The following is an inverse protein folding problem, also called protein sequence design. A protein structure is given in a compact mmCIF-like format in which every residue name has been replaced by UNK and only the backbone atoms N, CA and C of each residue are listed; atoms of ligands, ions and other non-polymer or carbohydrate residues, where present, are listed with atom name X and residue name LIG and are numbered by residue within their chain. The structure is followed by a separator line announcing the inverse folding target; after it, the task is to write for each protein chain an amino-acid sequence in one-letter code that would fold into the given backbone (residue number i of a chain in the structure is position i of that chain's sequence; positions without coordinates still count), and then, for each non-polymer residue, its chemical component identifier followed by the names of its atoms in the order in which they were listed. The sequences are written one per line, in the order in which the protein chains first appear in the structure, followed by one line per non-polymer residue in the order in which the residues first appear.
data_IF_182005775081
#
_entry.id   IF_182005775081
#
_cell.length_a   1.000
_cell.length_b   1.000
_cell.length_c   1.000
_cell.angle_alpha   90.00
_cell.angle_beta   90.00
_cell.angle_gamma   90.00
#
_symmetry.space_group_name_H-M   'P 1'
#
loop_
_entity.id
_entity.type
_entity.pdbx_description
1 polymer ?
#
# COMPACT_ATOMS: atom_id res chain seq x y z
N UNK A 1 -4.33 1.47 17.25
CA UNK A 1 -4.47 1.79 16.05
C UNK A 1 -3.10 0.78 15.44
N UNK A 2 -3.52 0.40 14.35
CA UNK A 2 -3.23 -0.57 13.77
C UNK A 2 -2.62 0.19 12.15
N UNK A 3 -3.09 1.25 11.83
CA UNK A 3 -2.63 1.54 10.01
C UNK A 3 -2.19 3.38 10.83
N UNK A 4 -1.55 3.68 11.43
CA UNK A 4 -1.58 5.26 12.25
C UNK A 4 -1.10 6.32 10.83
N UNK A 5 -0.93 5.71 9.99
CA UNK A 5 -0.55 6.95 8.89
C UNK A 5 -0.05 8.27 9.66
N UNK A 6 -0.31 9.71 9.44
CA UNK A 6 -0.11 10.77 9.80
C UNK A 6 -0.71 11.19 10.98
N UNK A 7 -1.48 9.72 11.91
CA UNK A 7 -2.11 10.25 13.05
C UNK A 7 -3.06 10.85 13.38
N UNK A 8 -3.64 10.83 12.34
CA UNK A 8 -5.39 11.66 12.22
C UNK A 8 -6.28 10.80 13.24
N UNK A 9 -6.60 9.57 13.33
CA UNK A 9 -7.01 8.77 14.03
C UNK A 9 -6.77 8.79 15.82
N UNK A 10 -5.27 8.24 15.56
CA UNK A 10 -4.66 8.61 16.75
C UNK A 10 -4.45 9.82 17.82
N UNK A 11 -4.91 10.80 16.99
CA UNK A 11 -5.01 12.21 18.36
C UNK A 11 -6.08 12.19 18.59
N UNK A 12 -7.23 11.57 17.66
CA UNK A 12 -8.48 12.06 18.21
C UNK A 12 -8.60 10.51 19.52
N UNK A 13 -8.11 9.99 19.24
CA UNK A 13 -8.15 8.56 20.03
C UNK A 13 -7.42 9.38 21.65
N UNK A 14 -6.16 9.66 21.55
CA UNK A 14 -5.04 10.43 22.28
C UNK A 14 -6.14 11.28 23.09
N UNK A 15 -6.72 12.47 22.51
CA UNK A 15 -7.61 13.39 23.48
C UNK A 15 -8.51 12.82 23.97
N UNK A 16 -8.83 11.71 24.30
CA UNK A 16 -10.18 10.46 24.45
C UNK A 16 -9.73 9.86 25.64
N UNK A 17 -8.42 9.56 24.98
CA UNK A 17 -7.94 8.80 26.40
C UNK A 17 -7.65 9.29 27.86
N UNK A 18 -8.53 8.64 29.01
CA UNK A 18 -8.34 9.60 30.13
C UNK A 18 -7.43 8.48 31.00
N UNK A 19 -7.26 7.50 30.81
CA UNK A 19 -6.74 6.10 31.25
C UNK A 19 -5.76 5.29 30.24
N UNK A 20 -4.84 4.45 30.48
CA UNK A 20 -4.49 3.37 29.52
C UNK A 20 -3.53 4.25 28.62
N UNK A 21 -3.07 3.18 27.59
CA UNK A 21 -2.12 3.77 26.31
C UNK A 21 -2.63 3.49 25.03
N UNK A 22 -2.41 4.37 24.08
CA UNK A 22 -2.25 4.14 22.69
C UNK A 22 -1.36 3.62 21.99
N UNK A 23 -1.39 2.62 21.54
CA UNK A 23 0.07 1.84 20.64
C UNK A 23 -0.32 1.77 18.97
N UNK A 24 0.12 2.81 18.10
CA UNK A 24 0.69 3.31 17.19
C UNK A 24 1.28 2.43 16.26
N UNK A 25 0.88 1.81 15.02
CA UNK A 25 1.65 0.76 14.34
C UNK A 25 1.62 1.67 12.91
N UNK A 26 2.68 1.46 12.44
CA UNK A 26 2.63 1.82 10.83
C UNK A 26 3.90 1.03 10.85
N UNK A 27 4.20 1.14 9.65
CA UNK A 27 5.60 0.12 8.36
C UNK A 27 6.09 1.09 8.07
N UNK A 28 5.38 2.02 7.09
CA UNK A 28 6.10 3.52 6.63
C UNK A 28 6.76 4.36 7.71
N UNK A 29 8.29 4.57 7.77
CA UNK A 29 8.66 5.90 8.21
C UNK A 29 8.30 7.00 7.96
N UNK A 30 8.11 7.35 7.27
CA UNK A 30 7.55 8.61 7.07
C UNK A 30 5.90 8.66 7.69
N UNK A 31 5.35 7.85 7.95
CA UNK A 31 4.07 8.07 9.00
C UNK A 31 4.49 8.38 10.40
N UNK A 32 5.52 7.64 10.46
CA UNK A 32 6.45 7.47 11.96
C UNK A 32 6.42 9.12 12.33
N UNK A 33 7.03 9.81 11.34
CA UNK A 33 7.87 11.08 11.46
C UNK A 33 6.55 12.33 11.40
N UNK A 34 5.70 12.13 10.82
CA UNK A 34 4.61 12.73 10.89
C UNK A 34 3.75 12.75 11.86
N UNK A 35 3.41 11.89 12.30
CA UNK A 35 2.59 10.94 13.65
C UNK A 35 3.27 11.46 14.77
N UNK A 36 4.53 11.68 15.08
CA UNK A 36 5.73 11.81 16.10
C UNK A 36 5.12 13.26 15.95
N UNK A 37 5.42 14.14 15.36
CA UNK A 37 4.69 15.31 15.61
C UNK A 37 3.79 15.73 15.64
N UNK A 38 2.21 15.15 14.77
CA UNK A 38 1.07 15.66 15.04
C UNK A 38 0.97 15.15 17.15
N UNK A 39 1.47 14.37 17.47
CA UNK A 39 1.24 13.15 18.74
C UNK A 39 2.05 13.60 19.70
N UNK A 40 2.37 14.58 19.57
CA UNK A 40 3.68 15.24 20.58
C UNK A 40 3.82 15.59 22.26
N UNK A 41 2.49 15.98 22.22
CA UNK A 41 1.77 16.71 23.63
C UNK A 41 1.27 15.11 24.08
N UNK A 42 0.64 14.09 23.61
CA UNK A 42 0.50 12.92 23.76
C UNK A 42 1.46 11.58 24.04
N UNK A 43 2.64 12.16 23.89
CA UNK A 43 3.68 11.07 23.40
C UNK A 43 3.88 10.27 25.20
N UNK A 44 3.19 10.37 26.41
CA UNK A 44 3.61 9.52 27.47
C UNK A 44 2.36 8.29 27.57
N UNK A 45 1.24 8.78 26.90
CA UNK A 45 0.49 7.64 26.57
C UNK A 45 0.51 7.14 25.50
N UNK A 46 1.85 7.22 24.62
CA UNK A 46 1.36 6.59 23.09
C UNK A 46 2.69 5.61 22.90
N UNK A 47 2.89 4.66 22.26
CA UNK A 47 4.02 3.89 21.96
C UNK A 47 3.83 3.63 20.44
N UNK A 48 4.91 4.19 19.69
CA UNK A 48 5.06 3.72 18.63
C UNK A 48 6.11 2.76 17.70
N UNK A 49 5.12 1.58 17.18
CA UNK A 49 5.72 0.61 16.71
C UNK A 49 5.98 0.68 14.83
N UNK A 50 6.93 0.71 14.53
CA UNK A 50 7.54 0.79 13.14
C UNK A 50 7.29 -0.92 12.98
N UNK A 51 6.38 -1.46 12.32
CA UNK A 51 6.08 -3.12 11.95
C UNK A 51 4.71 -2.86 11.19
N UNK A 52 4.05 -4.40 10.40
CA UNK A 52 2.70 -4.27 10.16
C UNK A 52 1.65 -4.85 10.96
N UNK A 53 1.23 -4.37 10.56
CA UNK A 53 -0.02 -4.94 11.59
C UNK A 53 -0.77 -6.42 11.73
N UNK A 54 -0.41 -6.98 10.40
CA UNK A 54 -0.24 -8.38 10.18
C UNK A 54 0.64 -9.54 11.91
N UNK A 55 1.70 -8.55 12.13
CA UNK A 55 2.40 -9.38 13.51
C UNK A 55 2.07 -8.78 14.84
N UNK A 56 0.69 -7.88 14.74
CA UNK A 56 0.30 -7.74 15.45
C UNK A 56 0.03 -8.43 17.45
N UNK A 57 -0.19 -9.75 17.18
CA UNK A 57 0.54 -10.73 18.31
C UNK A 57 1.88 -10.57 18.29
N UNK A 58 2.91 -10.38 17.62
CA UNK A 58 4.42 -10.28 18.16
C UNK A 58 4.57 -9.16 18.65
N UNK A 59 3.84 -8.13 18.58
CA UNK A 59 4.01 -6.81 18.89
C UNK A 59 3.60 -6.45 20.75
N UNK A 60 2.35 -7.20 20.70
CA UNK A 60 1.52 -6.90 21.88
C UNK A 60 2.45 -8.50 22.77
N UNK A 61 2.86 -9.29 22.48
CA UNK A 61 3.97 -9.83 23.43
C UNK A 61 5.19 -9.28 23.66
N UNK A 62 5.41 -8.75 22.69
CA UNK A 62 7.26 -7.77 22.70
C UNK A 62 6.74 -6.68 24.13
N UNK A 63 5.64 -6.43 24.07
CA UNK A 63 5.35 -5.29 24.93
C UNK A 63 4.48 -5.79 26.25
N UNK A 64 4.65 -6.64 26.67
CA UNK A 64 4.01 -7.70 28.03
C UNK A 64 2.42 -7.45 27.48
N UNK A 65 1.61 -7.16 26.51
CA UNK A 65 0.47 -6.99 26.69
C UNK A 65 -0.49 -8.15 26.65
N UNK A 66 -1.07 -8.35 27.55
CA UNK A 66 -1.91 -9.85 26.84
C UNK A 66 -3.24 -9.34 26.40
N UNK A 67 -3.88 -8.49 26.74
CA UNK A 67 -5.57 -7.92 25.93
C UNK A 67 -5.33 -6.59 25.81
N UNK A 68 -6.01 -5.99 24.77
CA UNK A 68 -6.42 -4.66 24.51
C UNK A 68 -7.60 -4.76 24.35
N UNK A 69 -8.35 -3.18 24.82
CA UNK A 69 -9.75 -3.04 24.85
C UNK A 69 -10.68 -2.55 22.94
N UNK A 70 -9.77 -2.19 22.08
CA UNK A 70 -9.85 -2.22 21.06
C UNK A 70 -8.95 -1.82 20.28
N UNK A 71 -9.07 -2.11 18.91
CA UNK A 71 -8.29 -1.76 17.53
C UNK A 71 -8.79 -1.20 16.33
N UNK A 72 -8.42 -0.32 16.36
CA UNK A 72 -9.02 0.65 14.86
C UNK A 72 -7.85 0.29 13.73
N UNK A 73 -7.92 -0.12 12.20
CA UNK A 73 -7.32 -0.52 11.30
C UNK A 73 -8.25 0.55 10.00
N UNK A 74 -7.71 1.26 9.75
CA UNK A 74 -7.64 1.88 7.99
C UNK A 74 -6.84 1.24 7.30
N UNK A 75 -7.68 0.26 6.49
CA UNK A 75 -7.01 -0.41 5.66
C UNK A 75 -6.70 0.30 4.30
N UNK A 76 -5.78 0.93 3.23
CA UNK A 76 -5.18 1.44 2.55
C UNK A 76 -4.07 1.88 1.73
N UNK A 77 -3.91 3.17 1.44
CA UNK A 77 -2.97 3.94 1.34
C UNK A 77 -3.21 5.50 1.88
N UNK A 78 -1.98 5.78 2.33
CA UNK A 78 -2.45 7.29 2.63
C UNK A 78 -2.40 8.19 1.44
N UNK A 79 -2.87 9.28 1.62
CA UNK A 79 -2.81 10.42 1.11
C UNK A 79 -1.58 10.80 0.73
N UNK A 80 -0.73 10.87 1.59
CA UNK A 80 0.72 11.07 1.68
C UNK A 80 1.33 10.20 0.49
N UNK A 81 1.51 9.13 0.27
CA UNK A 81 1.68 8.23 -0.37
C UNK A 81 1.32 7.74 -2.10
N UNK A 82 0.10 8.73 -1.95
CA UNK A 82 -0.26 9.07 -3.21
C UNK A 82 0.00 10.33 -4.21
N UNK A 83 0.96 11.29 -3.01
CA UNK A 83 1.20 12.57 -3.70
C UNK A 83 2.58 12.46 -4.04
N UNK A 84 3.57 11.34 -2.84
CA UNK A 84 4.30 11.15 -3.57
C UNK A 84 4.95 10.31 -4.43
N UNK A 85 5.08 11.18 -5.47
CA UNK A 85 5.15 10.38 -7.02
C UNK A 85 6.56 9.68 -6.80
N UNK A 86 7.37 9.32 -6.55
CA UNK A 86 8.81 8.84 -6.08
C UNK A 86 8.41 7.10 -5.52
N UNK A 87 7.12 7.36 -5.18
CA UNK A 87 7.21 6.19 -3.96
C UNK A 87 6.10 5.07 -4.86
N UNK A 88 5.68 5.68 -6.38
CA UNK A 88 5.42 4.91 -7.38
C UNK A 88 3.61 4.50 -7.01
N UNK A 89 3.38 4.92 -5.77
CA UNK A 89 1.50 4.54 -5.72
C UNK A 89 0.90 4.81 -6.85
N UNK A 90 1.00 5.86 -7.20
CA UNK A 90 -0.34 6.50 -8.13
C UNK A 90 0.30 6.24 -9.55
N UNK A 91 -0.64 6.00 -10.51
CA UNK A 91 -0.84 5.78 -12.26
C UNK A 91 -1.03 7.08 -12.51
N UNK A 92 -0.99 8.08 -11.86
CA UNK A 92 -1.08 9.79 -12.48
C UNK A 92 0.40 10.37 -13.20
N UNK A 93 1.32 9.61 -12.17
CA UNK A 93 2.59 10.45 -12.24
C UNK A 93 3.34 9.35 -12.96
N UNK A 94 4.82 9.39 -13.73
CA UNK A 94 5.57 8.54 -14.12
C UNK A 94 6.88 8.37 -12.98
N UNK A 95 6.86 7.76 -12.63
CA UNK A 95 7.99 6.66 -11.55
C UNK A 95 7.91 5.99 -11.32
N UNK A 96 9.32 5.40 -10.72
CA UNK A 96 9.80 4.18 -10.20
C UNK A 96 8.50 3.20 -10.38
N UNK A 97 8.43 1.73 -9.76
CA UNK A 97 7.51 1.14 -10.04
C UNK A 97 8.35 0.35 -8.53
N UNK A 98 7.95 0.96 -7.78
CA UNK A 98 7.95 0.88 -6.36
C UNK A 98 6.79 0.41 -5.37
N UNK A 99 5.91 1.00 -4.99
CA UNK A 99 4.94 1.03 -4.00
C UNK A 99 4.90 0.50 -2.73
N UNK A 100 5.93 0.05 -2.33
CA UNK A 100 6.19 -0.25 -0.63
C UNK A 100 5.94 0.95 0.13
N UNK A 101 5.36 0.30 1.13
CA UNK A 101 4.78 1.06 2.25
C UNK A 101 5.96 1.45 2.88
N UNK A 102 6.99 0.16 3.41
CA UNK A 102 8.08 0.06 4.15
C UNK A 102 8.86 0.07 2.96
N UNK A 103 9.94 0.70 2.74
CA UNK A 103 11.16 0.99 1.53
C UNK A 103 12.19 -0.40 2.17
N UNK A 104 12.49 -0.48 3.45
CA UNK A 104 13.35 -1.29 3.64
C UNK A 104 13.48 -3.07 3.20
N UNK A 105 12.13 -3.35 2.83
CA UNK A 105 11.59 -4.52 2.26
C UNK A 105 12.65 -4.77 0.68
N UNK A 106 12.59 -6.06 0.64
CA UNK A 106 12.93 -6.27 -0.81
C UNK A 106 12.72 -6.21 -2.12
N UNK A 107 11.58 -6.27 -1.79
CA UNK A 107 9.59 -7.04 -2.67
C UNK A 107 9.40 -5.47 -2.86
N UNK A 108 9.12 -5.37 -4.19
CA UNK A 108 8.41 -4.15 -4.66
C UNK A 108 7.79 -4.60 -6.04
N UNK A 109 6.88 -2.94 -6.24
CA UNK A 109 5.77 -3.97 -7.50
C UNK A 109 6.66 -3.77 -8.47
N UNK A 110 7.89 -3.54 -9.10
CA UNK A 110 8.93 -3.55 -10.38
C UNK A 110 9.19 -5.53 -9.74
N UNK A 111 9.14 -6.47 -8.79
CA UNK A 111 9.22 -7.90 -8.89
C UNK A 111 8.35 -8.11 -9.14
N UNK A 112 6.91 -7.86 -8.90
CA UNK A 112 5.78 -8.24 -9.09
C UNK A 112 5.42 -8.50 -10.60
N UNK A 113 6.14 -7.14 -11.54
CA UNK A 113 5.78 -6.95 -12.23
C UNK A 113 6.84 -7.51 -13.55
N UNK A 114 7.90 -8.09 -12.95
CA UNK A 114 8.66 -7.97 -13.72
C UNK A 114 8.79 -10.05 -13.51
N UNK A 115 9.15 -10.45 -12.29
CA UNK A 115 9.31 -11.74 -11.69
C UNK A 115 7.93 -12.34 -11.98
N UNK A 116 6.68 -11.80 -11.81
CA UNK A 116 5.65 -12.81 -11.52
C UNK A 116 5.26 -14.04 -13.30
N UNK A 117 5.05 -14.77 -13.20
CA UNK A 117 4.38 -15.31 -14.14
C UNK A 117 2.72 -14.70 -14.82
N UNK A 118 2.51 -15.27 -15.80
CA UNK A 118 1.72 -14.76 -16.38
C UNK A 118 0.11 -15.27 -15.09
N UNK A 119 -0.08 -16.29 -14.77
CA UNK A 119 -0.98 -16.78 -13.80
C UNK A 119 -1.07 -16.36 -12.20
N UNK A 120 0.03 -16.46 -12.21
CA UNK A 120 0.66 -15.34 -11.23
C UNK A 120 -0.10 -13.37 -11.21
N UNK A 121 0.50 -13.52 -12.00
CA UNK A 121 -0.04 -11.95 -12.14
C UNK A 121 -2.03 -11.79 -12.60
N UNK A 122 -2.24 -13.08 -13.54
CA UNK A 122 -3.70 -12.75 -13.56
C UNK A 122 -4.64 -12.92 -12.18
N UNK A 123 -3.75 -13.99 -11.22
CA UNK A 123 -4.44 -13.86 -10.01
C UNK A 123 -4.36 -13.28 -9.44
N UNK A 124 -3.20 -12.45 -9.10
CA UNK A 124 -3.00 -10.87 -8.20
C UNK A 124 -4.52 -9.97 -8.80
N UNK A 125 -4.09 -9.76 -9.95
CA UNK A 125 -5.12 -8.48 -10.78
C UNK A 125 -6.51 -8.71 -10.92
N UNK A 126 -6.46 -10.39 -10.67
CA UNK A 126 -8.02 -10.95 -10.71
C UNK A 126 -8.58 -10.46 -8.99
N UNK A 127 -8.06 -11.16 -8.05
CA UNK A 127 -8.16 -11.21 -6.82
C UNK A 127 -8.32 -10.16 -6.03
N UNK A 128 -7.27 -9.22 -6.08
CA UNK A 128 -6.72 -7.89 -5.27
C UNK A 128 -7.48 -6.60 -5.93
N UNK A 129 -7.41 -6.67 -6.96
CA UNK A 129 -8.13 -5.76 -8.18
C UNK A 129 -9.66 -5.42 -8.31
N UNK A 130 -10.14 -6.82 -8.38
CA UNK A 130 -11.33 -7.22 -9.49
C UNK A 130 -11.32 -6.69 -10.68
N UNK A 131 -10.68 -6.81 -11.61
CA UNK A 131 -10.32 -6.60 -13.01
C UNK A 131 -10.93 -7.33 -13.36
N UNK A 132 -11.91 -7.23 -14.19
CA UNK A 132 -12.13 -8.21 -14.86
C UNK A 132 -11.05 -8.80 -16.33
N UNK A 133 -10.29 -7.91 -16.85
CA UNK A 133 -9.30 -8.03 -17.89
C UNK A 133 -8.20 -8.28 -17.41
N UNK A 134 -7.72 -8.70 -16.43
CA UNK A 134 -6.29 -9.10 -15.04
C UNK A 134 -5.73 -10.22 -16.29
N UNK A 135 -6.59 -11.51 -16.81
CA UNK A 135 -5.77 -12.32 -17.78
C UNK A 135 -4.96 -11.88 -19.10
N UNK A 136 -5.81 -10.80 -19.76
CA UNK A 136 -5.07 -10.22 -20.67
C UNK A 136 -4.60 -9.23 -20.48
N UNK A 137 -4.55 -8.14 -19.68
CA UNK A 137 -3.55 -7.19 -18.50
C UNK A 137 -2.28 -8.57 -18.61
N UNK A 138 -2.18 -9.25 -17.89
CA UNK A 138 -1.19 -10.02 -17.31
C UNK A 138 -0.32 -10.80 -18.86
N UNK A 139 -0.86 -10.96 -19.65
CA UNK A 139 -0.17 -11.29 -21.01
C UNK A 139 0.06 -10.41 -21.68
N UNK A 140 -0.50 -9.09 -21.63
CA UNK A 140 0.79 -7.77 -22.09
C UNK A 140 1.62 -7.85 -21.39
N UNK A 141 1.76 -7.36 -19.96
CA UNK A 141 2.82 -7.41 -19.44
C UNK A 141 3.66 -8.29 -19.27
N UNK A 142 3.57 -9.75 -19.39
CA UNK A 142 4.55 -10.65 -19.88
C UNK A 142 5.49 -10.61 -21.21
N UNK A 143 4.56 -10.17 -22.18
CA UNK A 143 4.84 -10.30 -23.40
C UNK A 143 5.53 -8.64 -23.54
N UNK A 144 5.72 -7.45 -22.94
CA UNK A 144 6.09 -6.54 -22.89
C UNK A 144 7.57 -6.44 -22.38
N UNK A 145 7.49 -7.08 -21.30
CA UNK A 145 9.04 -7.23 -20.72
C UNK A 145 9.72 -8.41 -21.06
N UNK A 146 9.02 -8.89 -22.18
CA UNK A 146 10.57 -9.93 -23.35
C UNK A 146 11.24 -8.89 -23.72
N UNK A 147 11.02 -8.25 -24.29
CA UNK A 147 11.96 -7.20 -24.47
C UNK A 147 12.70 -5.75 -23.96
N UNK A 148 12.13 -5.29 -22.66
CA UNK A 148 12.57 -4.66 -21.49
C UNK A 148 11.94 -4.63 -20.50
N UNK A 149 12.62 -4.90 -19.59
CA UNK A 149 12.11 -5.25 -17.96
C UNK A 149 11.18 -3.65 -17.90
N UNK A 150 10.05 -3.41 -17.48
CA UNK A 150 9.36 -2.57 -17.23
C UNK A 150 9.74 -1.73 -15.72
N UNK A 151 9.73 -0.23 -16.16
CA UNK A 151 10.61 0.10 -15.12
C UNK A 151 10.09 1.07 -13.83
N UNK A 152 9.04 1.98 -14.89
CA UNK A 152 8.18 2.87 -14.29
C UNK A 152 6.17 2.37 -14.56
N UNK A 153 5.85 3.48 -13.73
CA UNK A 153 4.86 3.06 -13.15
C UNK A 153 4.07 4.22 -14.55
N UNK A 154 4.40 4.87 -15.33
CA UNK A 154 3.67 5.40 -16.83
C UNK A 154 4.06 4.21 -17.81
N UNK A 155 5.21 3.59 -17.65
CA UNK A 155 5.36 2.12 -19.08
C UNK A 155 4.00 0.94 -18.90
N UNK A 156 3.65 0.96 -17.27
CA UNK A 156 3.09 0.12 -16.73
C UNK A 156 1.59 0.36 -17.42
N UNK A 157 1.16 1.71 -17.10
CA UNK A 157 -0.02 2.55 -17.36
C UNK A 157 -0.12 2.20 -19.08
N UNK A 158 0.63 2.12 -20.03
CA UNK A 158 0.78 2.42 -21.45
C UNK A 158 -0.09 0.74 -21.59
N UNK A 159 1.05 0.09 -20.91
CA UNK A 159 0.47 -1.37 -21.20
C UNK A 159 -0.80 -1.46 -21.01
N UNK A 160 -0.72 -1.39 -19.91
CA UNK A 160 -2.83 -1.37 -19.20
C UNK A 160 -3.84 -0.95 -20.18
N UNK A 161 -3.24 0.42 -20.40
CA UNK A 161 -4.37 1.08 -21.43
C UNK A 161 -4.18 0.11 -23.34
N UNK A 162 -3.27 -0.75 -23.64
CA UNK A 162 -3.29 -0.88 -25.02
C UNK A 162 -4.08 -2.60 -24.27
N UNK A 163 -3.88 -3.36 -22.71
CA UNK A 163 -4.98 -4.27 -23.10
C UNK A 163 -5.74 -4.28 -22.85
N UNK A 164 -6.49 -3.57 -22.25
CA UNK A 164 -7.67 -3.00 -22.03
C UNK A 164 -8.63 -2.40 -23.55
N UNK A 165 -9.86 -3.43 -24.12
CA UNK A 165 -10.36 -2.66 -25.08
C UNK A 165 -10.99 -1.52 -24.93
N UNK A 166 -10.77 -0.76 -26.01
CA UNK A 166 -10.99 0.74 -26.17
C UNK A 166 -12.32 1.10 -25.47
N UNK A 167 -13.41 -0.13 -25.98
CA UNK A 167 -14.96 0.56 -25.32
C UNK A 167 -15.31 0.80 -24.20
N UNK A 168 -14.00 -0.32 -23.21
CA UNK A 168 -14.75 -0.68 -22.29
C UNK A 168 -13.83 0.90 -21.23
N UNK A 169 -12.98 1.52 -22.06
CA UNK A 169 -12.55 2.84 -21.08
C UNK A 169 -13.02 3.89 -20.98
N UNK A 170 -14.13 4.13 -22.26
CA UNK A 170 -15.44 5.40 -22.82
C UNK A 170 -15.48 5.97 -21.81
N UNK A 171 -16.54 4.93 -20.53
CA UNK A 171 -17.29 5.32 -19.44
C UNK A 171 -16.98 4.60 -18.32
N UNK A 172 -15.70 4.55 -17.66
CA UNK A 172 -15.17 3.80 -16.67
C UNK A 172 -14.04 4.42 -16.07
N UNK A 173 -13.38 4.21 -15.10
CA UNK A 173 -12.73 4.72 -13.73
C UNK A 173 -11.55 4.59 -15.36
N UNK A 174 -10.41 4.97 -14.48
CA UNK A 174 -9.01 5.10 -15.25
C UNK A 174 -8.70 3.54 -15.58
N UNK A 175 -8.08 2.96 -16.69
CA UNK A 175 -8.21 1.13 -16.26
C UNK A 175 -6.44 0.94 -15.71
N UNK A 176 -5.91 1.47 -15.16
CA UNK A 176 -4.51 1.51 -14.78
C UNK A 176 -5.23 1.22 -12.68
N UNK A 177 -6.65 1.55 -12.53
CA UNK A 177 -7.33 1.53 -11.39
C UNK A 177 -7.04 0.61 -10.48
N UNK A 178 -7.32 -0.10 -10.58
CA UNK A 178 -7.79 -1.66 -10.31
C UNK A 178 -6.25 -2.72 -10.49
N UNK A 179 -5.70 -2.40 -11.20
CA UNK A 179 -4.61 -3.02 -11.44
C UNK A 179 -3.44 -2.08 -10.84
N UNK A 180 -3.12 -1.32 -10.11
CA UNK A 180 -2.25 -0.60 -9.62
C UNK A 180 -2.62 -0.82 -7.93
N UNK A 181 -4.75 -0.73 -7.72
CA UNK A 181 -4.51 -1.28 -6.42
C UNK A 181 -4.00 -3.09 -6.29
N UNK A 182 -4.34 -3.68 -6.86
CA UNK A 182 -3.59 -5.07 -6.68
C UNK A 182 -2.16 -5.56 -6.48
N UNK A 183 -1.54 -4.49 -7.27
CA UNK A 183 -0.28 -4.75 -7.11
C UNK A 183 0.22 -4.21 -5.90
N UNK A 184 -0.42 -2.63 -5.26
CA UNK A 184 -0.18 -2.30 -4.18
C UNK A 184 -0.20 -3.22 -2.86
N UNK A 185 -1.66 -3.77 -3.04
CA UNK A 185 -2.16 -5.08 -1.81
C UNK A 185 -0.76 -5.98 -1.97
N UNK A 186 -0.40 -7.05 -3.25
CA UNK A 186 0.25 -7.99 -3.29
C UNK A 186 2.08 -7.83 -2.72
N UNK A 187 2.14 -6.24 -2.81
CA UNK A 187 3.66 -5.33 -1.90
C UNK A 187 3.64 -5.40 -0.97
N UNK A 188 2.26 -5.10 -0.55
CA UNK A 188 2.25 -4.79 1.60
C UNK A 188 1.13 -5.23 2.14
#
# INVERSE_FOLDING_TARGET
DGTMGGGGHSLEIAKRLTTGRLICIDQDPNAHEAAGKRLAEYKDRITFVRDNFGNIANILDSLGIEKIDGMLLDIGVSSHQLDEAERGFSYQQDAPLDMRMNPDRPFSAYDVVNGYDEDELDRVIFTYGEERWARRIAQFIVKEREAKPIETTGELVEIIKKAVPKGAIKDGPHPAKRTFQAIRIEVN
#
